data_IF_601709032812
#
_entry.id   IF_601709032812
#
_cell.length_a   1.000
_cell.length_b   1.000
_cell.length_c   1.000
_cell.angle_alpha   90.00
_cell.angle_beta   90.00
_cell.angle_gamma   90.00
#
_symmetry.space_group_name_H-M   'P 1'
#
loop_
_entity.id
_entity.type
_entity.pdbx_description
1 polymer ?
#
# COMPACT_ATOMS: atom_id res chain seq x y z
N UNK A 1 -20.83 -13.78 98.37
CA UNK A 1 -21.51 -12.51 98.56
C UNK A 1 -21.53 -11.59 97.37
N UNK A 2 -23.03 -11.62 96.57
CA UNK A 2 -24.23 -11.49 97.01
C UNK A 2 -24.74 -12.25 95.50
N UNK A 3 -25.83 -13.24 95.43
CA UNK A 3 -26.65 -14.04 95.00
C UNK A 3 -27.78 -12.71 95.20
N UNK A 4 -28.36 -12.23 93.99
CA UNK A 4 -29.77 -12.35 93.77
C UNK A 4 -30.43 -12.15 92.38
N UNK A 5 -30.90 -12.47 91.47
CA UNK A 5 -31.67 -13.12 91.43
C UNK A 5 -32.80 -12.10 90.10
N UNK A 6 -33.22 -12.36 89.04
CA UNK A 6 -34.01 -12.89 88.31
C UNK A 6 -35.33 -11.62 89.21
N UNK A 7 -36.12 -11.11 87.76
CA UNK A 7 -37.50 -10.78 87.06
C UNK A 7 -37.44 -10.55 85.11
N UNK A 8 -38.27 -12.22 85.09
CA UNK A 8 -39.10 -12.40 84.21
C UNK A 8 -38.93 -11.65 82.75
N UNK A 9 -38.63 -11.98 81.39
CA UNK A 9 -39.58 -12.72 81.26
C UNK A 9 -40.72 -11.99 80.11
N UNK A 10 -41.02 -11.69 79.04
CA UNK A 10 -42.29 -12.29 78.49
C UNK A 10 -43.05 -11.35 77.58
N UNK A 11 -42.86 -11.42 76.15
CA UNK A 11 -43.24 -10.93 75.24
C UNK A 11 -43.17 -9.36 74.11
N UNK A 12 -43.11 -10.03 72.61
CA UNK A 12 -43.32 -8.86 71.76
C UNK A 12 -42.32 -8.99 70.94
N UNK A 13 -42.06 -9.98 69.79
CA UNK A 13 -42.09 -10.21 68.44
C UNK A 13 -42.95 -8.97 67.49
N UNK A 14 -41.96 -9.26 66.48
CA UNK A 14 -41.98 -8.02 65.13
C UNK A 14 -40.75 -7.16 65.54
N UNK A 15 -39.47 -6.67 64.39
CA UNK A 15 -39.25 -7.41 63.41
C UNK A 15 -38.54 -7.46 62.62
N UNK A 16 -37.58 -8.27 61.96
CA UNK A 16 -36.66 -9.05 61.70
C UNK A 16 -36.53 -8.08 60.17
N UNK A 17 -35.59 -6.91 59.60
CA UNK A 17 -36.09 -6.44 58.56
C UNK A 17 -34.52 -6.65 58.29
N UNK A 18 -33.83 -7.20 57.55
CA UNK A 18 -32.56 -7.18 56.77
C UNK A 18 -31.91 -6.35 56.32
N UNK A 19 -30.92 -5.75 56.59
CA UNK A 19 -29.77 -5.32 55.70
C UNK A 19 -28.57 -6.13 55.73
N UNK A 20 -28.81 -7.57 55.10
CA UNK A 20 -27.20 -7.90 54.78
C UNK A 20 -27.61 -7.21 53.28
N UNK A 21 -26.35 -6.21 53.23
CA UNK A 21 -25.78 -6.02 51.82
C UNK A 21 -25.42 -7.19 51.01
N UNK A 22 -25.80 -8.11 50.18
CA UNK A 22 -25.88 -8.62 49.13
C UNK A 22 -24.69 -7.84 48.45
N UNK A 23 -23.71 -8.09 48.01
CA UNK A 23 -22.72 -7.19 47.43
C UNK A 23 -22.50 -8.18 46.34
N UNK A 24 -23.84 -8.02 45.33
CA UNK A 24 -24.19 -8.42 43.91
C UNK A 24 -22.75 -8.02 43.32
N UNK A 25 -22.06 -9.18 43.35
CA UNK A 25 -20.33 -9.60 42.26
C UNK A 25 -21.39 -8.90 40.68
N UNK A 26 -21.13 -7.74 40.06
CA UNK A 26 -21.41 -7.57 39.14
C UNK A 26 -21.17 -8.15 37.92
N UNK A 27 -22.03 -9.61 36.88
CA UNK A 27 -21.37 -10.25 36.39
C UNK A 27 -20.69 -9.65 35.69
N UNK A 28 -19.28 -9.88 35.20
CA UNK A 28 -18.80 -9.17 34.11
C UNK A 28 -19.54 -8.83 32.95
N UNK A 29 -19.50 -7.62 32.72
CA UNK A 29 -20.15 -7.15 31.46
C UNK A 29 -19.38 -8.45 30.54
N UNK A 30 -20.33 -9.51 29.71
CA UNK A 30 -19.95 -9.92 28.64
C UNK A 30 -19.07 -9.24 28.04
N UNK A 31 -18.37 -9.50 27.59
CA UNK A 31 -16.84 -9.00 26.96
C UNK A 31 -17.61 -8.65 25.92
N UNK A 32 -17.79 -7.31 25.54
CA UNK A 32 -17.56 -6.95 24.25
C UNK A 32 -16.99 -7.49 23.25
N UNK A 33 -17.86 -8.22 22.62
CA UNK A 33 -17.35 -9.25 21.54
C UNK A 33 -15.89 -8.89 20.95
N UNK A 34 -15.26 -9.53 21.68
CA UNK A 34 -14.00 -9.62 21.58
C UNK A 34 -13.44 -11.07 20.65
N UNK A 35 -13.64 -10.50 19.81
CA UNK A 35 -13.17 -12.02 18.76
C UNK A 35 -12.14 -12.71 19.42
N UNK A 36 -12.28 -13.67 20.31
CA UNK A 36 -11.35 -14.58 20.90
C UNK A 36 -10.51 -14.84 19.16
N UNK A 37 -9.56 -13.96 18.30
CA UNK A 37 -8.97 -14.27 17.61
C UNK A 37 -7.66 -15.25 17.86
N UNK A 38 -8.40 -16.71 17.16
CA UNK A 38 -7.06 -17.75 17.83
C UNK A 38 -6.04 -17.69 16.02
N UNK A 39 -4.70 -17.88 16.69
CA UNK A 39 -3.55 -17.62 15.51
C UNK A 39 -4.36 -18.26 14.27
N UNK A 40 -4.65 -19.32 14.48
CA UNK A 40 -6.01 -20.15 13.71
C UNK A 40 -6.38 -19.55 12.64
N UNK A 41 -7.20 -18.61 13.12
CA UNK A 41 -8.09 -17.49 12.37
C UNK A 41 -7.15 -16.78 11.35
N UNK A 42 -6.38 -16.15 12.43
CA UNK A 42 -5.13 -15.18 11.86
C UNK A 42 -4.53 -15.57 10.26
N UNK A 43 -3.98 -16.96 10.53
CA UNK A 43 -2.86 -17.51 9.76
C UNK A 43 -4.36 -17.95 8.63
N UNK A 44 -5.14 -18.66 8.94
CA UNK A 44 -6.62 -19.44 8.07
C UNK A 44 -6.46 -17.72 6.52
N UNK A 45 -6.67 -16.69 7.36
CA UNK A 45 -7.41 -15.11 6.61
C UNK A 45 -5.76 -14.74 5.53
N UNK A 46 -4.53 -14.86 6.21
CA UNK A 46 -3.58 -14.64 5.61
C UNK A 46 -3.31 -15.77 4.41
N UNK A 47 -3.71 -17.07 4.77
CA UNK A 47 -3.41 -18.48 4.07
C UNK A 47 -4.35 -18.20 2.54
N UNK A 48 -5.47 -17.52 2.20
CA UNK A 48 -6.50 -17.32 1.54
C UNK A 48 -5.61 -16.32 0.52
N UNK A 49 -4.58 -15.46 0.93
CA UNK A 49 -4.57 -14.39 -0.22
C UNK A 49 -2.86 -15.12 0.01
N UNK A 50 -2.03 -15.56 0.49
CA UNK A 50 -0.83 -15.76 0.39
C UNK A 50 0.01 -15.47 -0.69
N UNK A 51 -0.63 -16.76 -1.69
CA UNK A 51 -0.53 -16.34 -3.23
C UNK A 51 -1.48 -15.38 -4.22
N UNK A 52 -2.22 -14.24 -3.76
CA UNK A 52 -2.41 -13.00 -4.22
C UNK A 52 -1.61 -12.64 -5.42
N UNK A 53 -2.38 -12.50 -6.54
CA UNK A 53 -1.57 -11.99 -7.12
C UNK A 53 -1.77 -10.35 -7.50
N UNK A 54 -0.59 -9.81 -6.61
CA UNK A 54 -0.23 -8.43 -6.32
C UNK A 54 -0.19 -7.39 -7.58
N UNK A 55 0.08 -8.06 -8.40
CA UNK A 55 0.77 -7.43 -10.30
C UNK A 55 -0.42 -6.95 -10.88
N UNK A 56 -1.26 -8.02 -10.87
CA UNK A 56 -2.66 -7.72 -11.52
C UNK A 56 -3.75 -7.27 -10.74
N UNK A 57 -3.83 -7.03 -9.26
CA UNK A 57 -4.81 -6.66 -8.48
C UNK A 57 -4.82 -5.91 -7.39
N UNK A 58 -5.61 -5.45 -7.29
CA UNK A 58 -5.45 -4.46 -6.19
C UNK A 58 -4.82 -5.61 -4.32
N UNK A 59 -4.65 -4.76 -3.30
CA UNK A 59 -4.40 -5.74 -2.15
C UNK A 59 -5.76 -5.71 -1.81
N UNK A 60 -5.59 -7.16 -1.56
CA UNK A 60 -7.01 -8.01 -0.48
C UNK A 60 -7.04 -6.86 0.47
N UNK A 61 -8.60 -6.83 0.40
CA UNK A 61 -9.45 -6.03 1.54
C UNK A 61 -9.85 -7.05 2.87
N UNK A 62 -9.92 -6.75 3.97
CA UNK A 62 -10.72 -7.42 4.49
C UNK A 62 -12.50 -7.30 4.95
N UNK A 63 -12.56 -7.59 5.69
CA UNK A 63 -14.54 -7.32 5.80
C UNK A 63 -14.64 -5.85 6.31
N UNK A 64 -13.67 -5.17 6.76
CA UNK A 64 -13.67 -3.33 7.33
C UNK A 64 -13.21 -2.87 6.32
N UNK A 65 -12.45 -3.32 5.08
CA UNK A 65 -11.96 -2.68 3.86
C UNK A 65 -10.52 -2.02 4.24
N UNK A 66 -9.60 -2.78 5.17
CA UNK A 66 -8.53 -3.24 5.66
C UNK A 66 -7.76 -3.91 4.72
N UNK A 67 -6.68 -3.25 4.46
CA UNK A 67 -5.32 -4.33 3.68
C UNK A 67 -5.15 -5.57 4.34
N UNK A 68 -5.20 -6.86 3.97
CA UNK A 68 -5.36 -8.25 4.98
C UNK A 68 -3.93 -8.29 5.56
N UNK A 69 -2.87 -7.80 4.69
CA UNK A 69 -1.16 -8.34 5.20
C UNK A 69 -1.44 -7.28 6.00
N UNK A 70 -1.62 -5.83 5.99
CA UNK A 70 -1.11 -4.84 7.72
C UNK A 70 -2.16 -5.49 8.71
N UNK A 71 -3.36 -5.89 8.42
CA UNK A 71 -4.68 -6.35 9.40
C UNK A 71 -3.45 -7.63 10.10
N UNK A 72 -2.85 -8.75 9.04
CA UNK A 72 -2.18 -9.65 9.88
C UNK A 72 -1.42 -8.97 10.88
N UNK A 73 -0.51 -7.91 10.21
CA UNK A 73 0.83 -8.00 10.88
C UNK A 73 0.29 -7.55 12.60
N UNK A 74 -0.92 -6.45 12.54
CA UNK A 74 -1.21 -5.94 13.77
C UNK A 74 -1.96 -7.23 14.62
N UNK A 75 -3.09 -8.35 14.21
CA UNK A 75 -3.37 -9.61 15.05
C UNK A 75 -2.05 -10.21 15.29
N UNK A 76 -1.58 -10.54 14.63
CA UNK A 76 -0.13 -11.65 14.79
C UNK A 76 0.94 -10.59 16.03
N UNK A 77 1.11 -9.67 15.90
CA UNK A 77 1.52 -8.55 17.45
C UNK A 77 0.87 -8.64 18.73
N UNK A 78 -0.94 -8.35 18.25
CA UNK A 78 -1.42 -8.73 19.52
C UNK A 78 -1.54 -10.02 20.35
N UNK A 79 -1.81 -10.79 19.34
CA UNK A 79 -1.68 -12.29 19.90
C UNK A 79 -0.39 -12.55 20.49
N UNK A 80 0.93 -12.38 20.03
CA UNK A 80 2.10 -12.66 20.60
C UNK A 80 1.84 -11.80 22.08
N UNK A 81 1.65 -10.50 21.79
CA UNK A 81 1.29 -9.75 23.20
C UNK A 81 0.52 -10.74 24.37
N UNK A 82 -0.95 -11.30 23.74
CA UNK A 82 -1.81 -12.06 24.97
C UNK A 82 -1.08 -13.25 25.04
N UNK A 83 -0.16 -14.26 24.23
CA UNK A 83 0.12 -15.26 24.37
C UNK A 83 1.93 -15.49 24.10
N UNK A 84 2.28 -14.61 24.89
CA UNK A 84 4.19 -14.75 24.65
C UNK A 84 4.84 -16.53 24.66
N UNK A 85 5.81 -16.15 23.91
CA UNK A 85 6.74 -17.65 23.32
C UNK A 85 5.52 -18.82 22.69
N UNK A 86 4.71 -18.45 22.96
CA UNK A 86 3.52 -19.64 21.84
C UNK A 86 3.68 -19.69 20.30
N UNK A 87 4.28 -20.35 19.55
CA UNK A 87 3.76 -20.35 18.21
C UNK A 87 5.31 -19.41 17.41
N UNK A 88 5.93 -19.38 18.03
CA UNK A 88 7.23 -17.92 17.57
C UNK A 88 7.67 -18.15 16.57
N UNK A 89 7.72 -19.54 15.85
CA UNK A 89 8.09 -19.76 14.60
C UNK A 89 7.26 -19.53 13.58
N UNK A 90 5.84 -20.48 13.51
CA UNK A 90 4.88 -19.78 12.61
C UNK A 90 4.35 -18.52 12.77
N UNK A 91 4.74 -17.72 13.63
CA UNK A 91 4.36 -15.78 13.88
C UNK A 91 5.39 -15.81 13.01
N UNK A 92 6.49 -15.70 13.41
CA UNK A 92 7.76 -15.28 12.73
C UNK A 92 7.81 -15.41 11.14
N UNK A 93 7.69 -16.32 10.37
CA UNK A 93 7.32 -17.05 9.43
C UNK A 93 6.34 -16.44 8.94
N UNK A 94 4.89 -16.54 8.98
CA UNK A 94 3.33 -15.72 8.81
C UNK A 94 4.50 -13.94 8.52
N UNK A 95 4.98 -13.55 9.36
CA UNK A 95 5.39 -12.27 9.41
C UNK A 95 6.26 -11.58 7.89
N UNK A 96 7.15 -12.90 7.88
CA UNK A 96 8.28 -12.47 6.73
C UNK A 96 7.44 -12.71 5.49
N UNK A 97 6.93 -13.95 5.25
CA UNK A 97 5.65 -13.75 4.44
C UNK A 97 4.80 -12.57 4.09
N UNK A 98 3.98 -12.20 5.04
CA UNK A 98 3.18 -10.71 5.41
C UNK A 98 4.22 -9.70 4.54
N UNK A 99 5.45 -9.63 4.95
CA UNK A 99 6.27 -8.41 5.10
C UNK A 99 6.76 -7.96 3.30
N UNK A 100 6.91 -9.35 2.95
CA UNK A 100 7.46 -9.61 1.54
C UNK A 100 6.15 -9.21 0.56
N UNK A 101 5.33 -9.14 1.02
CA UNK A 101 3.93 -8.98 0.24
C UNK A 101 3.65 -7.25 0.50
N UNK A 102 4.02 -6.57 0.78
CA UNK A 102 3.98 -4.80 1.49
C UNK A 102 5.52 -4.78 0.92
N UNK A 103 6.37 -5.56 0.09
CA UNK A 103 7.73 -4.84 -0.07
C UNK A 103 8.75 -4.51 0.92
N UNK A 104 8.55 -4.91 1.86
CA UNK A 104 9.59 -4.79 2.76
C UNK A 104 10.65 -6.12 2.92
N UNK A 105 11.23 -6.05 1.89
CA UNK A 105 11.63 -7.85 1.96
C UNK A 105 12.92 -7.82 3.03
N UNK A 106 13.76 -6.41 2.95
CA UNK A 106 14.56 -6.63 4.59
C UNK A 106 14.23 -7.32 5.81
N UNK A 107 13.07 -6.57 6.37
CA UNK A 107 12.27 -7.09 7.52
C UNK A 107 11.75 -8.68 7.20
N UNK A 108 11.47 -8.83 5.91
CA UNK A 108 10.70 -10.23 5.95
C UNK A 108 12.25 -11.29 5.77
N UNK A 109 13.43 -10.76 5.53
CA UNK A 109 14.22 -11.73 5.32
C UNK A 109 15.00 -11.68 6.41
N UNK A 110 14.95 -10.76 7.55
CA UNK A 110 15.15 -11.28 9.14
C UNK A 110 14.35 -12.16 9.65
N UNK A 111 12.98 -12.07 9.35
CA UNK A 111 11.69 -12.35 10.16
C UNK A 111 12.39 -14.03 9.64
N UNK A 112 12.44 -14.34 8.57
CA UNK A 112 13.18 -15.64 7.78
C UNK A 112 14.28 -16.19 8.52
N UNK A 113 15.39 -15.12 8.75
CA UNK A 113 16.17 -16.20 9.84
C UNK A 113 15.59 -15.89 11.20
N UNK A 114 14.67 -15.37 11.69
CA UNK A 114 14.31 -15.89 13.38
C UNK A 114 13.42 -17.28 13.66
N UNK A 115 12.80 -17.02 12.31
CA UNK A 115 12.09 -18.81 11.84
C UNK A 115 13.25 -19.75 11.97
N UNK A 116 13.96 -19.73 11.14
CA UNK A 116 15.28 -20.81 11.18
C UNK A 116 16.04 -20.62 12.52
N UNK A 117 16.20 -19.60 12.78
CA UNK A 117 17.05 -19.84 14.60
C UNK A 117 15.87 -20.85 15.14
N UNK A 118 14.59 -21.04 15.30
CA UNK A 118 13.80 -21.67 16.17
C UNK A 118 13.98 -23.18 15.84
N UNK A 119 14.40 -23.45 14.24
CA UNK A 119 15.08 -24.86 14.03
C UNK A 119 14.04 -26.07 14.23
N UNK A 120 12.67 -25.13 13.63
CA UNK A 120 11.31 -26.19 13.59
C UNK A 120 10.94 -26.40 12.25
N UNK A 121 9.98 -26.95 11.98
CA UNK A 121 9.39 -28.01 10.73
C UNK A 121 9.71 -26.79 9.61
N UNK A 122 9.41 -25.54 9.73
CA UNK A 122 9.61 -24.55 8.72
C UNK A 122 10.72 -24.09 8.82
N UNK A 123 11.86 -24.32 9.19
CA UNK A 123 12.99 -23.86 9.31
C UNK A 123 13.82 -24.01 7.68
N UNK A 124 13.47 -24.94 7.14
CA UNK A 124 13.85 -25.35 5.54
C UNK A 124 13.85 -24.06 4.83
N UNK A 125 11.91 -23.93 4.62
CA UNK A 125 11.36 -23.38 4.07
C UNK A 125 11.84 -21.75 4.12
N UNK A 126 11.94 -21.37 5.37
CA UNK A 126 12.30 -20.17 6.02
C UNK A 126 13.69 -19.50 5.35
N UNK A 127 14.57 -20.75 5.38
CA UNK A 127 16.20 -20.56 4.66
C UNK A 127 15.81 -20.08 3.30
N UNK A 128 15.53 -21.17 2.64
CA UNK A 128 14.69 -20.97 1.18
C UNK A 128 14.43 -19.05 1.06
N UNK A 129 13.30 -19.19 1.64
CA UNK A 129 12.06 -17.72 1.65
C UNK A 129 13.68 -16.98 1.95
N UNK A 130 14.39 -16.56 2.85
CA UNK A 130 15.34 -15.97 3.34
C UNK A 130 16.43 -15.39 2.07
N UNK A 131 17.20 -16.34 1.60
CA UNK A 131 17.97 -16.32 -0.09
C UNK A 131 17.40 -15.47 -0.63
N UNK A 132 15.96 -15.72 -1.33
CA UNK A 132 15.18 -14.92 -2.31
C UNK A 132 14.76 -13.63 -2.42
N UNK A 133 14.29 -13.36 -0.53
CA UNK A 133 14.14 -11.54 -0.38
C UNK A 133 14.89 -11.14 -0.12
N UNK A 134 16.21 -11.78 0.03
CA UNK A 134 17.62 -11.06 0.46
C UNK A 134 18.44 -10.68 -1.27
N UNK A 135 17.84 -11.25 -2.29
CA UNK A 135 17.84 -10.64 -3.63
C UNK A 135 17.08 -9.48 -4.09
N UNK A 136 15.69 -9.87 -3.55
CA UNK A 136 14.79 -8.19 -3.60
C UNK A 136 15.46 -7.73 -2.60
N UNK A 137 15.76 -7.69 -1.48
CA UNK A 137 16.03 -6.62 -1.26
C UNK A 137 17.37 -5.78 -1.62
N UNK A 138 18.34 -6.53 -2.16
CA UNK A 138 19.45 -5.92 -2.88
C UNK A 138 19.17 -5.37 -4.42
N UNK A 139 17.95 -6.31 -4.82
CA UNK A 139 17.57 -5.30 -6.49
C UNK A 139 16.87 -4.28 -6.19
N UNK A 140 16.05 -4.01 -5.24
CA UNK A 140 15.51 -2.55 -5.03
C UNK A 140 16.00 -1.73 -3.96
N UNK A 141 17.21 -1.86 -3.35
CA UNK A 141 18.36 -1.51 -2.28
C UNK A 141 18.80 0.19 -3.34
N UNK A 142 18.11 1.34 -2.46
CA UNK A 142 18.73 2.96 -3.59
C UNK A 142 20.26 2.62 -1.97
N UNK A 143 21.58 1.81 -2.49
CA UNK A 143 22.35 1.73 -1.90
C UNK A 143 23.58 3.03 -2.08
N UNK A 144 23.33 3.94 -2.60
CA UNK A 144 24.04 5.24 -2.75
C UNK A 144 23.26 6.15 -2.80
N UNK A 145 24.09 7.17 -1.73
CA UNK A 145 24.17 8.48 -2.01
C UNK A 145 24.33 9.11 -2.91
N UNK A 146 23.46 9.84 -4.06
CA UNK A 146 24.36 10.49 -5.55
C UNK A 146 24.57 11.62 -4.91
N UNK A 147 25.71 12.16 -5.24
CA UNK A 147 25.83 13.83 -5.41
C UNK A 147 25.84 14.63 -6.56
N UNK A 148 25.43 13.55 -7.69
CA UNK A 148 25.27 14.32 -8.90
C UNK A 148 23.69 13.99 -9.34
N UNK A 149 23.08 14.95 -10.24
CA UNK A 149 21.83 14.27 -11.00
C UNK A 149 22.48 12.80 -12.18
N UNK A 150 23.27 13.33 -12.67
CA UNK A 150 23.29 12.09 -13.74
C UNK A 150 24.19 10.72 -12.91
N UNK A 151 24.82 10.63 -11.71
CA UNK A 151 24.81 9.58 -10.60
C UNK A 151 23.33 9.02 -10.21
N UNK A 152 22.54 9.87 -10.19
CA UNK A 152 21.72 9.37 -9.73
C UNK A 152 20.30 9.12 -10.61
N UNK A 153 20.41 9.69 -12.12
CA UNK A 153 19.46 8.81 -13.17
C UNK A 153 20.25 7.14 -13.06
N UNK A 154 21.56 7.36 -13.40
CA UNK A 154 21.97 6.19 -13.94
C UNK A 154 21.99 5.02 -12.87
N UNK A 155 21.76 5.08 -11.82
CA UNK A 155 21.23 4.89 -10.23
C UNK A 155 19.85 4.40 -10.41
N UNK A 156 19.10 4.70 -10.64
CA UNK A 156 17.48 4.75 -10.97
C UNK A 156 17.79 3.59 -12.76
N UNK A 157 18.43 3.73 -13.56
CA UNK A 157 18.11 2.45 -14.51
C UNK A 157 18.81 1.33 -14.23
N UNK A 158 19.97 1.40 -13.55
CA UNK A 158 21.08 0.13 -12.53
C UNK A 158 19.64 -0.75 -11.69
N UNK A 159 18.69 0.10 -11.10
CA UNK A 159 17.51 -0.59 -10.39
C UNK A 159 16.55 -1.05 -11.43
N UNK A 160 16.48 -0.39 -12.33
CA UNK A 160 15.33 -1.36 -13.27
C UNK A 160 16.44 -2.13 -14.10
N UNK A 161 17.10 -2.18 -14.25
CA UNK A 161 18.02 -3.61 -14.64
C UNK A 161 17.99 -4.48 -13.73
N UNK A 162 17.95 -4.73 -12.73
CA UNK A 162 18.33 -5.17 -11.37
C UNK A 162 16.88 -5.80 -11.23
N UNK A 163 15.87 -4.97 -10.92
CA UNK A 163 14.82 -5.53 -10.98
C UNK A 163 14.06 -6.20 -12.55
N UNK A 164 14.60 -6.03 -13.68
CA UNK A 164 14.31 -6.83 -14.53
C UNK A 164 14.62 -8.49 -14.31
N UNK A 165 16.04 -8.33 -14.14
CA UNK A 165 16.72 -9.59 -13.54
C UNK A 165 15.74 -10.39 -12.90
N UNK A 166 15.43 -10.04 -11.55
CA UNK A 166 14.50 -10.51 -10.82
C UNK A 166 13.32 -10.84 -11.62
N UNK A 167 12.27 -10.56 -12.54
CA UNK A 167 11.35 -10.91 -13.06
C UNK A 167 11.79 -12.05 -14.47
N UNK A 168 12.82 -12.07 -14.65
CA UNK A 168 13.70 -13.28 -15.47
C UNK A 168 13.65 -14.36 -14.56
N UNK A 169 14.19 -14.34 -13.61
CA UNK A 169 14.70 -15.53 -12.72
C UNK A 169 13.36 -16.33 -11.83
N UNK A 170 12.61 -15.67 -11.75
CA UNK A 170 11.40 -15.89 -11.02
C UNK A 170 10.75 -15.55 -11.93
N UNK A 171 9.60 -17.15 -12.46
CA UNK A 171 8.59 -17.13 -12.97
C UNK A 171 7.55 -17.83 -12.86
N UNK A 172 7.82 -17.96 -11.58
CA UNK A 172 6.22 -18.54 -10.57
C UNK A 172 5.72 -17.91 -9.47
N UNK A 173 4.43 -17.93 -9.84
CA UNK A 173 3.70 -17.08 -7.92
C UNK A 173 4.09 -17.70 -7.03
N UNK A 174 4.10 -16.92 -5.82
CA UNK A 174 3.86 -15.78 -5.71
C UNK A 174 5.18 -14.55 -6.35
N UNK A 175 6.64 -14.89 -6.56
CA UNK A 175 7.82 -14.47 -6.55
C UNK A 175 7.61 -13.58 -8.05
N UNK A 176 6.97 -13.81 -9.45
CA UNK A 176 7.06 -13.66 -10.20
C UNK A 176 6.26 -12.53 -10.02
N UNK A 177 5.48 -12.17 -9.62
CA UNK A 177 4.45 -10.84 -9.33
C UNK A 177 4.96 -9.97 -8.32
N UNK A 178 5.10 -10.35 -7.36
CA UNK A 178 6.23 -9.52 -6.88
C UNK A 178 7.44 -8.74 -7.87
N UNK A 179 7.97 -9.34 -8.15
CA UNK A 179 9.50 -8.74 -8.98
C UNK A 179 8.69 -8.48 -10.13
N UNK A 180 7.60 -8.25 -10.70
CA UNK A 180 6.88 -7.53 -12.19
C UNK A 180 6.70 -6.53 -11.15
N UNK A 181 5.76 -6.47 -10.10
CA UNK A 181 5.19 -4.93 -9.29
C UNK A 181 6.91 -4.31 -9.03
N UNK A 182 8.18 -4.74 -8.18
CA UNK A 182 9.56 -3.77 -8.10
C UNK A 182 9.88 -3.58 -9.84
N UNK A 183 9.99 -4.03 -10.47
CA UNK A 183 10.33 -3.56 -11.81
C UNK A 183 9.65 -2.66 -12.35
N UNK A 184 8.42 -2.37 -12.57
CA UNK A 184 7.22 -1.24 -12.55
C UNK A 184 7.56 0.01 -11.84
N UNK A 185 7.85 -0.61 -10.76
CA UNK A 185 7.77 0.39 -9.71
C UNK A 185 9.21 1.62 -9.72
N UNK A 186 10.28 0.60 -10.64
CA UNK A 186 11.52 1.10 -10.59
C UNK A 186 11.79 1.75 -12.03
N UNK A 187 11.11 1.56 -13.13
CA UNK A 187 11.08 2.40 -14.26
C UNK A 187 9.71 3.42 -14.29
N UNK A 188 8.97 3.44 -13.09
CA UNK A 188 8.07 4.62 -12.37
C UNK A 188 8.59 5.30 -11.91
N UNK A 189 9.91 5.65 -11.25
CA UNK A 189 10.78 6.10 -10.32
C UNK A 189 11.44 6.64 -11.17
N UNK A 190 12.33 6.25 -12.33
CA UNK A 190 12.74 6.71 -13.59
C UNK A 190 11.96 7.78 -14.33
N UNK A 191 10.68 7.85 -14.53
CA UNK A 191 10.29 8.23 -15.55
C UNK A 191 9.94 9.82 -14.97
N UNK A 192 9.09 9.57 -13.28
CA UNK A 192 9.05 10.48 -12.50
C UNK A 192 10.26 11.46 -12.55
N UNK A 193 11.86 10.77 -12.29
CA UNK A 193 12.73 11.48 -12.08
C UNK A 193 12.98 12.24 -13.44
N UNK A 194 12.72 11.50 -14.36
CA UNK A 194 12.99 12.18 -15.52
C UNK A 194 12.02 13.66 -16.04
N UNK A 195 10.83 13.15 -15.56
CA UNK A 195 9.69 14.37 -15.53
C UNK A 195 10.39 15.50 -14.74
N UNK A 196 10.27 15.40 -13.39
CA UNK A 196 10.28 16.43 -12.44
C UNK A 196 11.76 17.38 -12.68
N UNK A 197 12.66 16.51 -13.46
CA UNK A 197 13.74 17.43 -13.96
C UNK A 197 14.02 17.70 -15.56
N UNK A 198 13.12 17.35 -15.87
CA UNK A 198 13.03 18.13 -17.22
C UNK A 198 13.80 19.02 -18.26
N UNK A 199 13.58 20.20 -17.26
CA UNK A 199 14.02 21.37 -17.94
C UNK A 199 15.59 21.37 -17.54
N UNK A 200 16.21 20.63 -17.28
CA UNK A 200 17.81 20.52 -16.82
C UNK A 200 18.29 19.27 -17.83
N UNK A 201 17.62 18.17 -18.33
CA UNK A 201 17.74 17.06 -18.92
C UNK A 201 17.46 17.24 -20.34
N UNK A 202 18.56 17.16 -21.17
CA UNK A 202 18.47 17.20 -23.01
C UNK A 202 17.21 16.28 -23.22
N UNK A 203 15.94 16.81 -24.03
CA UNK A 203 14.41 16.23 -24.26
C UNK A 203 14.16 15.91 -23.35
N UNK A 204 14.05 16.61 -22.02
CA UNK A 204 13.47 16.09 -20.86
C UNK A 204 12.09 15.66 -21.02
N UNK A 205 11.13 16.30 -21.37
CA UNK A 205 10.17 16.26 -21.26
C UNK A 205 9.36 14.89 -22.48
N UNK A 206 9.98 14.79 -23.40
CA UNK A 206 10.25 13.73 -24.60
C UNK A 206 10.55 12.87 -23.96
N UNK A 207 11.36 12.38 -23.83
CA UNK A 207 12.25 10.82 -22.72
C UNK A 207 11.45 10.79 -21.65
N UNK A 208 10.91 11.68 -20.72
CA UNK A 208 9.81 10.95 -19.85
C UNK A 208 8.32 10.55 -20.36
N UNK A 209 8.14 11.05 -21.42
CA UNK A 209 6.75 10.52 -21.85
C UNK A 209 6.77 9.35 -22.61
N UNK A 210 7.99 9.07 -23.16
CA UNK A 210 8.36 8.02 -24.37
C UNK A 210 8.64 6.21 -23.42
N UNK A 211 9.50 7.00 -22.00
CA UNK A 211 9.28 5.91 -21.18
C UNK A 211 8.04 5.89 -20.46
N UNK A 212 7.11 6.76 -20.14
CA UNK A 212 5.87 6.64 -19.34
C UNK A 212 4.83 5.26 -20.60
N UNK A 213 5.03 6.34 -21.59
CA UNK A 213 4.38 5.43 -22.68
C UNK A 213 4.49 4.18 -22.63
N UNK A 214 6.43 3.78 -22.78
CA UNK A 214 6.82 2.51 -22.60
C UNK A 214 6.34 1.45 -21.40
N UNK A 215 6.38 1.99 -20.56
CA UNK A 215 6.08 1.22 -19.03
C UNK A 215 4.11 1.11 -19.59
N UNK A 216 3.23 1.85 -19.77
CA UNK A 216 2.43 1.25 -19.87
C UNK A 216 1.96 0.11 -20.95
N UNK A 217 2.65 0.18 -22.20
CA UNK A 217 2.43 -0.76 -22.77
C UNK A 217 2.91 -2.07 -22.40
N UNK A 218 4.15 -2.43 -21.86
CA UNK A 218 4.63 -3.07 -21.17
C UNK A 218 3.81 -4.25 -19.77
N UNK A 219 3.51 -2.82 -19.43
CA UNK A 219 2.80 -3.50 -18.12
C UNK A 219 1.33 -3.43 -18.34
N UNK A 220 0.86 -3.76 -19.41
CA UNK A 220 -0.71 -3.51 -19.75
C UNK A 220 -1.47 -4.40 -18.83
N UNK A 221 -0.98 -5.61 -18.52
CA UNK A 221 -1.55 -6.23 -17.33
C UNK A 221 -1.72 -5.79 -15.93
N UNK A 222 -1.10 -4.76 -15.54
CA UNK A 222 -0.68 -4.53 -14.28
C UNK A 222 -1.92 -3.66 -13.46
N UNK A 223 -2.52 -3.61 -12.32
CA UNK A 223 -2.99 -2.94 -11.44
C UNK A 223 -3.12 -1.38 -12.55
N UNK A 224 -1.91 -0.66 -11.82
CA UNK A 224 -1.57 0.70 -12.22
C UNK A 224 -1.56 1.14 -13.90
N UNK A 225 -2.17 -0.33 -14.81
CA UNK A 225 -2.37 0.59 -16.11
C UNK A 225 -3.25 1.63 -16.50
N UNK A 226 -4.54 1.93 -15.36
CA UNK A 226 -5.15 3.36 -15.87
C UNK A 226 -4.71 4.44 -15.10
N UNK A 227 -3.34 3.96 -13.94
CA UNK A 227 -2.89 5.18 -13.22
C UNK A 227 -1.93 5.85 -14.37
N UNK A 228 -1.02 4.68 -15.00
CA UNK A 228 -0.13 5.35 -15.72
C UNK A 228 -0.40 6.20 -16.81
N UNK A 229 -2.03 5.60 -17.51
CA UNK A 229 -2.36 6.50 -18.21
C UNK A 229 -3.41 8.37 -18.23
N UNK A 230 -3.20 8.11 -16.54
CA UNK A 230 -3.78 9.37 -15.93
C UNK A 230 -2.68 10.17 -15.68
N UNK A 231 -1.38 9.50 -15.83
CA UNK A 231 -0.60 10.56 -15.61
C UNK A 231 0.35 10.86 -16.55
N UNK A 232 0.08 9.81 -18.01
CA UNK A 232 0.23 10.92 -19.07
C UNK A 232 -0.43 11.57 -19.34
N UNK A 233 -1.89 11.77 -18.81
CA UNK A 233 -3.08 13.22 -19.05
C UNK A 233 -2.51 13.97 -18.30
N UNK A 234 -1.84 13.89 -17.24
CA UNK A 234 -1.37 15.18 -16.16
C UNK A 234 -0.17 15.61 -16.77
N UNK A 235 0.82 14.83 -17.24
CA UNK A 235 1.93 15.80 -17.82
C UNK A 235 1.21 16.45 -18.91
N UNK A 236 0.73 16.01 -19.97
CA UNK A 236 0.27 16.58 -20.99
C UNK A 236 -0.47 18.11 -20.69
N UNK A 237 -1.20 18.12 -19.66
CA UNK A 237 -2.04 18.89 -18.88
C UNK A 237 -0.99 19.94 -18.45
N UNK A 238 0.19 19.67 -17.39
CA UNK A 238 1.22 20.01 -17.24
C UNK A 238 1.47 21.37 -18.08
N UNK A 239 2.15 20.22 -19.28
CA UNK A 239 2.36 21.35 -20.34
C UNK A 239 1.85 22.51 -21.16
N UNK A 240 0.52 21.94 -21.21
CA UNK A 240 -0.20 23.19 -21.54
C UNK A 240 -0.65 24.07 -20.98
N UNK A 241 -0.52 23.78 -19.37
CA UNK A 241 -0.64 25.05 -18.46
C UNK A 241 0.63 26.06 -18.52
N UNK A 242 1.76 24.85 -18.60
CA UNK A 242 3.41 25.84 -18.46
C UNK A 242 3.16 26.78 -20.36
N UNK A 243 3.12 25.99 -20.89
CA UNK A 243 2.56 26.62 -22.49
C UNK A 243 1.95 27.85 -22.56
N UNK A 244 0.67 28.10 -21.88
CA UNK A 244 0.07 29.40 -21.47
C UNK A 244 0.37 30.20 -20.34
N UNK A 245 1.31 30.00 -19.40
CA UNK A 245 2.11 30.89 -18.32
C UNK A 245 3.29 31.53 -19.21
N UNK A 246 3.78 30.61 -19.90
CA UNK A 246 4.98 31.24 -21.07
C UNK A 246 4.79 32.50 -21.84
N UNK A 247 3.86 31.85 -22.35
CA UNK A 247 3.03 32.50 -23.45
C UNK A 247 1.90 32.84 -23.10
N UNK A 248 1.84 34.25 -22.57
CA UNK A 248 0.12 34.44 -22.29
C UNK A 248 -0.93 34.48 -23.10
N UNK A 249 -2.09 34.04 -23.29
CA UNK A 249 -2.92 33.91 -24.40
C UNK A 249 -3.27 35.50 -24.51
N UNK A 250 -3.49 36.05 -24.18
CA UNK A 250 -3.66 37.76 -24.10
C UNK A 250 -2.41 38.22 -25.44
N UNK A 251 -1.52 37.93 -25.18
CA UNK A 251 -0.52 38.32 -26.16
C UNK A 251 -0.24 37.61 -27.61
N UNK A 252 0.45 38.53 -28.69
CA UNK A 252 0.25 37.82 -29.55
C UNK A 252 1.49 36.92 -30.32
N UNK A 253 2.49 36.30 -28.88
CA UNK A 253 3.19 35.34 -29.69
C UNK A 253 2.48 33.83 -28.73
N UNK A 254 1.27 34.04 -28.61
CA UNK A 254 0.55 33.02 -28.53
C UNK A 254 0.10 31.95 -29.30
N UNK A 255 0.60 30.75 -29.49
CA UNK A 255 0.05 29.67 -30.52
C UNK A 255 -0.79 28.99 -30.28
N UNK A 256 -2.18 28.88 -30.85
CA UNK A 256 -3.09 28.64 -30.02
C UNK A 256 -3.21 26.59 -30.66
N UNK A 257 -2.45 26.18 -31.65
CA UNK A 257 -2.27 25.04 -32.25
C UNK A 257 -1.12 24.30 -30.98
N UNK A 258 0.12 24.87 -30.70
CA UNK A 258 0.91 24.50 -29.25
C UNK A 258 0.21 24.18 -28.48
N UNK A 259 -0.98 24.93 -27.94
CA UNK A 259 -1.54 24.48 -26.26
C UNK A 259 -2.88 23.78 -27.28
N UNK A 260 -3.23 23.89 -28.31
CA UNK A 260 -4.15 22.80 -28.65
C UNK A 260 -3.63 20.92 -28.48
N UNK A 261 -2.18 21.06 -28.93
CA UNK A 261 -1.79 19.76 -29.16
C UNK A 261 -1.41 18.96 -27.69
N UNK A 262 -0.97 19.95 -26.62
CA UNK A 262 -1.23 19.88 -25.64
C UNK A 262 -2.51 18.97 -24.90
N UNK A 263 -3.37 19.86 -24.90
CA UNK A 263 -4.74 19.47 -24.51
C UNK A 263 -5.43 18.62 -24.94
N UNK A 264 -5.43 18.60 -26.41
CA UNK A 264 -5.81 17.12 -27.06
C UNK A 264 -4.94 16.12 -26.82
N UNK A 265 -3.65 15.72 -26.06
CA UNK A 265 -3.43 14.56 -25.46
C UNK A 265 -3.56 14.40 -24.14
N UNK A 266 -3.59 15.25 -23.34
CA UNK A 266 -4.46 14.76 -22.41
C UNK A 266 -5.59 14.49 -22.03
N UNK A 267 -6.62 15.53 -22.88
CA UNK A 267 -8.03 14.70 -23.14
C UNK A 267 -7.95 13.31 -23.74
N UNK A 268 -7.38 12.63 -24.50
CA UNK A 268 -7.09 11.54 -24.97
C UNK A 268 -7.64 10.64 -23.76
N UNK A 269 -6.08 10.91 -23.39
CA UNK A 269 -5.98 9.98 -21.88
C UNK A 269 -6.71 9.70 -20.85
N UNK A 270 -7.21 11.29 -20.38
CA UNK A 270 -8.45 10.96 -19.42
C UNK A 270 -9.48 10.80 -20.28
N UNK A 271 -10.05 10.61 -21.38
CA UNK A 271 -11.14 10.05 -22.11
C UNK A 271 -11.03 8.45 -22.09
N UNK A 272 -10.01 8.07 -22.49
CA UNK A 272 -9.93 6.58 -22.01
C UNK A 272 -9.95 5.76 -20.91
N UNK A 273 -9.39 6.50 -19.57
CA UNK A 273 -9.81 6.25 -17.88
C UNK A 273 -11.37 6.40 -18.06
N UNK A 274 -11.86 7.32 -18.12
CA UNK A 274 -13.15 7.81 -17.76
C UNK A 274 -14.04 6.58 -18.68
N UNK A 275 -13.78 6.21 -20.02
CA UNK A 275 -15.02 5.64 -20.24
C UNK A 275 -14.47 3.68 -20.21
N UNK A 276 -13.29 3.60 -19.50
CA UNK A 276 -12.98 2.25 -18.95
C UNK A 276 -13.97 1.71 -17.88
N UNK A 277 -14.71 0.28 -18.61
CA UNK A 277 -16.08 0.02 -17.20
C UNK A 277 -14.75 -0.83 -16.58
N UNK A 278 -15.23 -0.56 -15.04
CA UNK A 278 -14.47 -1.35 -14.03
C UNK A 278 -12.62 -0.69 -13.25
N UNK A 279 -12.44 0.28 -14.15
CA UNK A 279 -10.96 1.06 -13.93
C UNK A 279 -11.67 1.72 -12.24
N UNK A 280 -10.84 1.91 -11.09
CA UNK A 280 -11.13 2.54 -9.61
C UNK A 280 -10.78 4.16 -10.01
N UNK A 281 -10.15 4.55 -11.12
CA UNK A 281 -9.66 5.69 -11.82
C UNK A 281 -10.58 6.42 -12.40
N UNK A 282 -11.91 5.71 -12.64
CA UNK A 282 -12.99 6.49 -13.73
C UNK A 282 -13.27 7.85 -13.19
N UNK A 283 -13.75 8.14 -12.04
CA UNK A 283 -14.17 9.35 -11.42
C UNK A 283 -13.49 10.22 -11.62
N UNK A 284 -11.61 9.70 -11.33
CA UNK A 284 -10.88 11.00 -11.29
C UNK A 284 -10.82 11.53 -12.61
N UNK A 285 -10.62 10.20 -13.36
CA UNK A 285 -10.38 10.93 -14.80
C UNK A 285 -11.52 12.02 -15.20
N UNK A 286 -12.77 11.79 -15.15
CA UNK A 286 -13.63 12.57 -15.54
C UNK A 286 -13.36 14.23 -15.14
N UNK A 287 -13.53 14.00 -13.54
CA UNK A 287 -12.71 15.37 -12.98
C UNK A 287 -12.04 15.57 -13.29
N UNK A 288 -10.57 15.51 -13.55
CA UNK A 288 -9.42 15.62 -14.52
C UNK A 288 -9.70 16.52 -15.74
N UNK A 289 -10.64 15.56 -16.82
CA UNK A 289 -11.49 16.09 -17.92
C UNK A 289 -12.37 17.12 -17.70
N UNK A 290 -13.16 17.51 -17.17
CA UNK A 290 -13.91 18.44 -16.82
C UNK A 290 -12.91 20.04 -16.40
N UNK A 291 -11.93 19.52 -15.31
CA UNK A 291 -10.75 21.09 -15.40
C UNK A 291 -10.21 21.38 -16.18
N UNK A 292 -9.88 20.32 -17.38
CA UNK A 292 -8.94 20.55 -19.17
C UNK A 292 -9.69 21.21 -19.30
N UNK A 293 -11.27 20.78 -19.57
CA UNK A 293 -12.16 21.76 -20.76
C UNK A 293 -12.12 22.99 -19.86
N UNK A 294 -12.97 22.92 -18.98
CA UNK A 294 -12.74 24.42 -18.11
C UNK A 294 -11.43 25.73 -18.41
N UNK A 295 -10.19 24.57 -18.75
CA UNK A 295 -8.77 25.59 -18.67
C UNK A 295 -8.72 25.90 -20.46
N UNK A 296 -9.15 25.12 -21.13
CA UNK A 296 -9.15 25.79 -22.47
C UNK A 296 -10.44 26.36 -22.84
N UNK A 297 -11.28 26.50 -22.29
CA UNK A 297 -12.46 27.75 -22.45
C UNK A 297 -12.09 28.73 -22.07
N UNK A 298 -11.22 28.91 -21.00
CA UNK A 298 -10.75 30.52 -19.96
C UNK A 298 -9.17 30.53 -21.15
N UNK A 299 -8.58 30.02 -21.66
CA UNK A 299 -7.36 30.19 -22.81
C UNK A 299 -8.27 30.68 -24.02
N UNK A 300 -9.03 30.18 -24.42
CA UNK A 300 -9.66 30.32 -25.36
C UNK A 300 -10.26 31.99 -25.29
N UNK A 301 -11.11 32.42 -24.30
CA UNK A 301 -11.70 33.49 -24.30
C UNK A 301 -10.64 34.42 -24.06
N UNK A 302 -9.45 34.16 -23.38
CA UNK A 302 -8.10 35.54 -23.58
C UNK A 302 -7.44 35.55 -24.58
N UNK A 303 -7.60 34.69 -25.22
CA UNK A 303 -7.18 34.54 -26.67
C UNK A 303 -7.87 35.35 -27.76
N UNK A 304 -8.97 35.92 -27.60
CA UNK A 304 -10.12 36.83 -28.37
C UNK A 304 -9.66 38.13 -28.58
#
# INVERSE_FOLDING_TARGET
MNESLRRWLVVGVTAALAWTACRATVPPTPAKYEPAESLLSIVAEFQRYRNADLYRFPYPRDLSGQNVFKATLVRLGNYQTLYPKKYDELIAFTRAQTYARLGDYQTAARFCKEAQNYGGDLAAQAAEHARMLNEFSEATALSRRSESFVEYQRMLEERVERCQRLVDRYSKPPWHGLARCEHEQAEVDLAEFLWANRQVIPNGPRRAFDLLEAIRDHHRESKNFYRHTLRLGDWACEMATEYATLFPPERALFIWEEFERWTAKAKNHYLEVAQSFGAEERTEAAARLAALEALEHRVRALNR
#
